data_IF_511501067851
#
_entry.id   IF_511501067851
#
_cell.length_a   1.000
_cell.length_b   1.000
_cell.length_c   1.000
_cell.angle_alpha   90.00
_cell.angle_beta   90.00
_cell.angle_gamma   90.00
#
_symmetry.space_group_name_H-M   'P 1'
#
loop_
_entity.id
_entity.type
_entity.pdbx_description
1 polymer ?
#
# COMPACT_ATOMS: atom_id res chain seq x y z
N UNK A 1 -11.16 -33.26 -14.64
CA UNK A 1 -10.61 -32.22 -13.56
C UNK A 1 -9.98 -32.81 -12.26
N UNK A 2 -9.25 -32.80 -11.92
CA UNK A 2 -9.13 -33.93 -10.54
C UNK A 2 -9.50 -32.72 -9.76
N UNK A 3 -10.40 -33.45 -8.49
CA UNK A 3 -10.60 -32.66 -7.24
C UNK A 3 -9.42 -31.70 -6.77
N UNK A 4 -8.32 -31.76 -6.25
CA UNK A 4 -7.16 -31.53 -5.97
C UNK A 4 -7.10 -29.76 -6.27
N UNK A 5 -7.28 -30.11 -7.53
CA UNK A 5 -7.14 -28.56 -8.23
C UNK A 5 -8.37 -27.91 -7.72
N UNK A 6 -9.33 -27.75 -7.76
CA UNK A 6 -11.21 -27.05 -7.63
C UNK A 6 -10.20 -27.07 -5.96
N UNK A 7 -10.25 -27.94 -5.29
CA UNK A 7 -10.38 -27.57 -3.60
C UNK A 7 -9.78 -26.71 -3.25
N UNK A 8 -8.23 -26.23 -4.16
CA UNK A 8 -6.80 -25.38 -3.83
C UNK A 8 -7.62 -24.07 -4.44
N UNK A 9 -8.13 -24.15 -5.59
CA UNK A 9 -8.55 -23.01 -6.00
C UNK A 9 -9.75 -22.01 -5.29
N UNK A 10 -10.68 -23.83 -4.52
CA UNK A 10 -11.69 -22.79 -3.58
C UNK A 10 -10.95 -22.14 -2.60
N UNK A 11 -10.00 -22.96 -2.13
CA UNK A 11 -9.44 -22.19 -0.84
C UNK A 11 -8.70 -20.80 -0.93
N UNK A 12 -7.79 -20.74 -2.43
CA UNK A 12 -7.29 -19.73 -2.52
C UNK A 12 -7.89 -18.41 -2.68
N UNK A 13 -9.33 -18.61 -2.89
CA UNK A 13 -10.65 -17.33 -3.37
C UNK A 13 -10.85 -16.99 -1.91
N UNK A 14 -11.57 -18.52 -1.49
CA UNK A 14 -11.50 -17.88 0.07
C UNK A 14 -10.97 -17.33 0.78
N UNK A 15 -9.58 -17.44 1.01
CA UNK A 15 -8.48 -16.51 1.71
C UNK A 15 -7.90 -14.89 1.04
N UNK A 16 -8.76 -14.84 -0.26
CA UNK A 16 -8.76 -13.43 -1.05
C UNK A 16 -10.06 -12.74 -0.48
N UNK A 17 -11.01 -13.31 -0.46
CA UNK A 17 -12.54 -12.65 0.58
C UNK A 17 -11.78 -12.06 1.59
N UNK A 18 -10.92 -12.44 2.44
CA UNK A 18 -10.87 -11.57 3.56
C UNK A 18 -9.49 -11.10 3.87
N UNK A 19 -8.54 -10.39 2.58
CA UNK A 19 -8.17 -9.72 2.79
C UNK A 19 -8.95 -7.89 1.92
N UNK A 20 -8.21 -7.27 2.96
CA UNK A 20 -8.56 -6.01 2.47
C UNK A 20 -7.42 -5.05 1.98
N UNK A 21 -7.40 -5.07 0.89
CA UNK A 21 -6.21 -4.12 0.24
C UNK A 21 -6.85 -3.53 -0.70
N UNK A 22 -5.45 -2.10 -0.91
CA UNK A 22 -5.53 -0.98 -1.59
C UNK A 22 -4.38 -0.92 -2.49
N UNK A 23 -4.22 -0.63 -4.05
CA UNK A 23 -3.40 -0.71 -4.87
C UNK A 23 -3.21 1.12 -5.26
N UNK A 24 -1.90 1.39 -5.34
CA UNK A 24 -1.71 2.29 -5.82
C UNK A 24 -0.27 2.62 -7.63
N UNK A 25 -1.17 2.29 -8.23
CA UNK A 25 -0.34 2.43 -9.72
C UNK A 25 0.45 3.57 -10.22
N UNK A 26 1.49 2.82 -10.69
CA UNK A 26 2.52 4.17 -11.32
C UNK A 26 2.31 5.35 -10.69
N UNK A 27 3.23 5.29 -9.47
CA UNK A 27 2.96 6.84 -8.88
C UNK A 27 4.55 7.30 -8.97
N UNK A 28 4.74 8.29 -9.82
CA UNK A 28 5.55 9.16 -10.01
C UNK A 28 6.67 9.53 -9.24
N UNK A 29 6.98 8.64 -7.77
CA UNK A 29 7.80 8.67 -6.80
C UNK A 29 8.78 7.86 -6.71
N UNK A 30 10.06 7.88 -6.75
CA UNK A 30 11.04 7.20 -5.87
C UNK A 30 10.44 5.89 -5.40
N UNK A 31 10.93 4.75 -5.88
CA UNK A 31 11.00 3.64 -4.38
C UNK A 31 11.71 3.32 -2.88
N UNK A 32 12.29 4.61 -3.18
CA UNK A 32 12.92 4.39 -1.96
C UNK A 32 12.48 5.80 -1.30
N UNK A 33 12.25 6.56 -1.73
CA UNK A 33 11.37 7.88 -0.84
C UNK A 33 10.22 7.42 -0.31
N UNK A 34 9.37 6.42 -1.27
CA UNK A 34 8.40 5.70 -0.76
C UNK A 34 8.39 4.84 0.08
N UNK A 35 9.40 3.89 0.27
CA UNK A 35 9.57 3.30 1.15
C UNK A 35 10.06 3.43 3.03
N UNK A 36 10.36 4.70 2.69
CA UNK A 36 11.10 5.07 4.01
C UNK A 36 9.51 5.78 4.48
N UNK A 37 8.80 6.72 4.06
CA UNK A 37 7.44 6.28 4.60
C UNK A 37 6.49 5.25 4.77
N UNK A 38 6.66 4.42 4.16
CA UNK A 38 6.14 2.80 3.98
C UNK A 38 6.81 2.36 5.22
N UNK A 39 7.93 2.39 5.71
CA UNK A 39 8.43 2.13 7.06
C UNK A 39 7.80 2.29 8.04
N UNK A 40 7.50 3.47 8.18
CA UNK A 40 7.34 4.14 9.84
C UNK A 40 5.57 4.22 9.55
N UNK A 41 4.93 3.60 8.76
CA UNK A 41 3.67 3.53 9.29
C UNK A 41 3.37 1.46 9.23
N UNK A 42 3.92 1.01 8.90
CA UNK A 42 4.24 -0.23 9.12
C UNK A 42 4.01 -1.06 10.39
N UNK A 43 2.69 -2.19 10.47
CA UNK A 43 2.78 -2.26 11.65
C UNK A 43 1.68 -1.16 12.71
N UNK A 44 1.73 0.12 12.91
CA UNK A 44 1.30 0.76 13.15
C UNK A 44 -0.75 0.21 12.94
N UNK A 45 -1.63 0.80 13.61
CA UNK A 45 -2.91 0.83 14.27
C UNK A 45 -3.17 1.96 12.60
N UNK A 46 -4.40 1.74 12.70
CA UNK A 46 -4.70 3.58 11.73
C UNK A 46 -4.83 4.51 11.71
N UNK A 47 -5.21 4.86 12.99
CA UNK A 47 -5.51 6.24 13.51
C UNK A 47 -3.94 7.22 13.74
N UNK A 48 -2.91 5.88 14.15
CA UNK A 48 -2.01 6.27 14.75
C UNK A 48 -1.26 6.70 13.17
N UNK A 49 -1.28 5.94 11.91
CA UNK A 49 -0.44 5.37 10.67
C UNK A 49 -1.33 6.74 10.64
N UNK A 50 -2.45 7.20 10.21
CA UNK A 50 -3.10 8.50 8.99
C UNK A 50 -2.64 9.87 9.92
N UNK A 51 -2.26 9.70 11.58
CA UNK A 51 -1.76 11.29 12.21
C UNK A 51 -0.65 11.11 11.55
N UNK A 52 0.79 10.00 11.41
CA UNK A 52 1.74 10.28 11.34
C UNK A 52 2.10 10.56 9.64
N UNK A 53 1.10 10.43 8.74
CA UNK A 53 1.08 10.65 7.51
C UNK A 53 0.66 11.91 6.83
N UNK A 54 -0.39 12.25 7.91
CA UNK A 54 -0.99 13.66 8.02
C UNK A 54 0.11 14.71 8.06
N UNK A 55 0.98 14.82 9.38
CA UNK A 55 1.91 15.67 9.95
C UNK A 55 3.11 15.22 8.95
N UNK A 56 3.89 14.50 8.15
CA UNK A 56 4.61 14.43 7.64
C UNK A 56 5.08 15.38 6.34
N UNK A 57 5.91 16.10 5.91
CA UNK A 57 6.56 16.99 5.21
C UNK A 57 6.40 16.47 3.91
N UNK A 58 6.46 14.79 3.95
CA UNK A 58 7.25 13.91 2.79
C UNK A 58 6.09 14.13 1.86
N UNK A 59 6.37 14.52 0.64
CA UNK A 59 5.30 14.83 -0.68
C UNK A 59 4.56 12.87 -0.77
N UNK A 60 5.55 11.97 -0.38
CA UNK A 60 4.62 10.40 -0.30
C UNK A 60 3.68 9.96 0.45
N UNK A 61 3.79 10.72 1.39
CA UNK A 61 2.53 11.03 2.63
C UNK A 61 1.18 11.01 2.56
N UNK A 62 1.60 12.08 1.58
CA UNK A 62 0.10 12.56 1.01
C UNK A 62 -0.40 11.06 0.22
N UNK A 63 0.32 10.87 -0.72
CA UNK A 63 -0.11 9.69 -1.96
C UNK A 63 -0.91 8.37 -0.84
N UNK A 64 0.15 8.09 0.26
CA UNK A 64 0.20 6.57 0.85
C UNK A 64 -1.09 6.87 2.18
N UNK A 65 -1.21 8.27 2.23
CA UNK A 65 -3.01 8.99 3.21
C UNK A 65 -3.98 8.31 2.52
N UNK A 66 -3.65 9.31 0.63
CA UNK A 66 -4.91 8.82 0.16
C UNK A 66 -5.11 7.30 -0.24
N UNK A 67 -4.23 6.56 -0.08
CA UNK A 67 -4.39 4.86 -0.65
C UNK A 67 -4.87 4.55 0.70
N UNK A 68 -4.17 4.85 1.86
CA UNK A 68 -4.51 4.34 3.23
C UNK A 68 -6.55 4.54 3.30
N UNK A 69 -6.65 5.25 3.31
CA UNK A 69 -8.27 6.20 3.46
C UNK A 69 -8.79 4.92 2.35
N UNK A 70 -8.68 4.69 0.76
CA UNK A 70 -8.86 3.99 0.18
C UNK A 70 -8.96 2.53 0.75
N UNK A 71 -7.62 1.85 1.74
CA UNK A 71 -8.09 0.70 1.93
C UNK A 71 -9.18 0.50 2.95
N UNK A 72 -9.35 1.82 4.06
CA UNK A 72 -10.20 1.86 4.69
C UNK A 72 -11.48 1.42 4.56
N UNK A 73 -12.37 2.66 3.14
CA UNK A 73 -13.32 2.16 2.58
C UNK A 73 -13.87 1.13 1.65
N UNK A 74 -12.44 0.31 1.36
CA UNK A 74 -12.89 -0.81 0.91
C UNK A 74 -13.13 -2.09 1.96
N UNK A 75 -12.79 -1.78 3.31
CA UNK A 75 -12.89 -2.81 3.88
C UNK A 75 -14.18 -2.52 4.96
N UNK A 76 -15.08 -0.92 4.84
CA UNK A 76 -16.03 -0.64 4.95
C UNK A 76 -17.12 -1.16 4.64
N UNK A 77 -16.81 -1.30 2.61
CA UNK A 77 -17.97 -1.41 2.11
C UNK A 77 -17.70 -3.14 2.32
N UNK A 78 -16.92 -4.23 2.93
CA UNK A 78 -16.50 -5.31 2.76
C UNK A 78 -17.80 -5.70 3.87
N UNK A 79 -17.92 -5.10 5.06
CA UNK A 79 -17.93 -5.20 6.79
C UNK A 79 -18.89 -4.26 6.73
N UNK A 80 -20.27 -3.60 6.15
CA UNK A 80 -21.01 -2.87 6.85
C UNK A 80 -21.56 -3.07 7.73
N UNK A 81 -21.67 -4.08 9.07
CA UNK A 81 -22.06 -4.35 9.64
C UNK A 81 -21.00 -4.04 10.96
N UNK A 82 -20.01 -3.63 10.87
CA UNK A 82 -18.75 -3.88 11.79
C UNK A 82 -18.12 -1.86 11.83
N UNK A 83 -18.40 -1.35 13.37
CA UNK A 83 -17.52 0.02 13.37
C UNK A 83 -15.86 -0.15 13.40
N UNK A 84 -15.57 1.13 12.60
CA UNK A 84 -13.99 1.17 12.01
C UNK A 84 -13.07 0.67 13.87
N UNK A 85 -13.89 1.79 14.52
CA UNK A 85 -13.09 1.73 16.10
C UNK A 85 -13.22 0.42 16.74
N UNK A 86 -14.15 -0.59 16.51
CA UNK A 86 -14.62 -2.01 17.50
C UNK A 86 -13.55 -2.71 16.74
N UNK A 87 -12.94 -2.32 15.42
CA UNK A 87 -12.36 -3.50 14.55
C UNK A 87 -10.77 -3.44 14.82
N UNK A 88 -10.71 -2.91 15.63
CA UNK A 88 -9.02 -2.76 15.59
C UNK A 88 -8.34 -2.77 14.63
N UNK A 89 -8.06 -2.03 13.58
CA UNK A 89 -7.50 -1.50 12.02
C UNK A 89 -6.05 -1.58 12.66
N UNK A 90 -5.00 -2.44 11.23
CA UNK A 90 -3.89 -2.34 11.91
C UNK A 90 -2.94 -2.13 10.05
N UNK A 91 -2.26 -2.01 10.09
CA UNK A 91 -1.54 -2.00 8.91
C UNK A 91 -0.93 -3.25 8.77
N UNK A 92 -1.21 -4.67 8.29
CA UNK A 92 -0.32 -5.70 8.11
C UNK A 92 1.17 -5.43 7.29
N UNK A 93 0.87 -5.02 5.86
CA UNK A 93 2.06 -4.92 5.14
C UNK A 93 1.49 -3.81 4.38
N UNK A 94 2.37 -3.07 3.87
CA UNK A 94 3.26 -2.34 2.60
C UNK A 94 3.87 -2.83 1.94
N UNK A 95 3.73 -2.76 0.79
CA UNK A 95 4.96 -3.43 -0.49
C UNK A 95 5.21 -2.32 -1.37
N UNK A 96 6.23 -2.27 -1.63
CA UNK A 96 6.39 -1.18 -2.82
C UNK A 96 7.21 -1.57 -3.68
N UNK A 97 7.08 -2.08 -4.64
CA UNK A 97 7.10 -2.45 -6.33
C UNK A 97 8.12 -1.24 -7.29
N UNK A 98 8.94 -1.64 -7.69
CA UNK A 98 9.53 -0.58 -8.95
C UNK A 98 8.19 -1.09 -10.00
N UNK A 99 8.32 0.27 -10.28
CA UNK A 99 7.27 0.76 -12.03
C UNK A 99 8.57 1.06 -13.14
N UNK A 100 7.72 0.95 -14.05
CA UNK A 100 8.28 2.37 -15.17
C UNK A 100 8.87 2.97 -14.81
N UNK A 101 10.61 3.59 -15.76
CA UNK A 101 11.15 4.83 -15.62
C UNK A 101 10.97 5.17 -16.78
N UNK A 102 10.69 6.99 -16.73
CA UNK A 102 11.07 7.86 -17.64
C UNK A 102 12.62 8.61 -17.84
N UNK A 103 13.29 8.13 -19.06
CA UNK A 103 15.02 8.41 -19.44
C UNK A 103 14.50 9.76 -19.62
N UNK A 104 15.20 10.52 -19.37
CA UNK A 104 15.49 11.83 -19.50
C UNK A 104 16.82 12.24 -19.51
N UNK A 105 17.56 13.37 -20.52
CA UNK A 105 18.84 14.08 -20.41
C UNK A 105 19.06 15.13 -19.90
N UNK A 106 20.04 15.21 -19.33
CA UNK A 106 21.01 16.58 -18.85
C UNK A 106 22.22 17.07 -19.78
N UNK A 107 22.05 18.09 -19.65
CA UNK A 107 23.44 18.64 -20.91
C UNK A 107 24.46 18.91 -19.70
N UNK A 108 25.55 18.22 -20.49
CA UNK A 108 26.87 18.63 -19.72
C UNK A 108 27.92 19.10 -20.25
N UNK A 109 29.06 19.42 -19.70
CA UNK A 109 30.35 20.51 -20.86
C UNK A 109 30.81 19.35 -21.54
N UNK A 110 31.41 19.59 -22.52
CA UNK A 110 31.81 19.28 -23.82
C UNK A 110 30.90 18.89 -24.55
N UNK A 111 29.74 18.85 -24.75
CA UNK A 111 28.62 18.26 -25.65
C UNK A 111 28.38 17.24 -24.83
N UNK A 112 28.81 16.57 -24.10
CA UNK A 112 28.50 15.28 -23.34
C UNK A 112 26.79 15.21 -22.89
N UNK A 113 26.07 14.32 -22.21
CA UNK A 113 24.92 14.25 -21.69
C UNK A 113 25.05 12.98 -20.75
N UNK A 114 24.03 13.48 -19.83
CA UNK A 114 23.99 12.82 -18.10
C UNK A 114 22.78 12.12 -18.36
N UNK A 115 22.51 11.05 -18.26
CA UNK A 115 21.11 10.31 -17.96
C UNK A 115 20.26 10.59 -16.93
N UNK A 116 19.31 10.83 -16.69
CA UNK A 116 18.28 11.06 -15.87
C UNK A 116 16.91 10.02 -15.51
N UNK A 117 16.95 9.49 -14.54
CA UNK A 117 16.04 8.32 -14.55
C UNK A 117 15.04 8.54 -13.37
N UNK A 118 13.96 9.25 -14.10
CA UNK A 118 12.87 9.50 -13.21
C UNK A 118 11.60 8.09 -13.03
N UNK A 119 11.70 7.76 -11.46
CA UNK A 119 12.02 6.35 -11.81
C UNK A 119 10.22 6.58 -10.88
N UNK A 120 9.46 5.24 -11.03
CA UNK A 120 7.71 5.37 -10.39
C UNK A 120 7.80 4.03 -9.53
N UNK A 121 6.87 4.20 -9.03
CA UNK A 121 6.41 2.50 -7.79
C UNK A 121 5.13 2.02 -8.02
N UNK A 122 5.13 0.98 -7.42
CA UNK A 122 3.93 0.58 -7.67
C UNK A 122 3.52 0.70 -5.73
N UNK A 123 2.47 0.84 -5.10
CA UNK A 123 2.21 0.33 -3.70
C UNK A 123 0.95 0.04 -3.40
N UNK A 124 1.33 -1.45 -2.74
CA UNK A 124 -0.20 -2.47 -2.19
C UNK A 124 -0.16 -2.46 -0.66
N UNK A 125 -1.20 -1.85 -0.26
CA UNK A 125 -1.50 -1.81 1.39
C UNK A 125 -2.58 -2.89 1.50
N UNK A 126 -2.21 -3.63 2.75
CA UNK A 126 -2.69 -5.03 3.17
C UNK A 126 -3.16 -4.17 4.89
N UNK A 127 -4.46 -4.28 4.88
CA UNK A 127 -5.28 -4.13 6.14
C UNK A 127 -5.65 -5.45 6.49
N UNK A 128 -5.16 -5.04 8.14
CA UNK A 128 -5.55 -6.41 8.95
C UNK A 128 -6.42 -5.90 10.18
N UNK A 129 -7.63 -6.65 10.40
CA UNK A 129 -8.71 -6.36 11.34
C UNK A 129 -7.85 -7.31 12.74
N UNK A 130 -7.43 -6.75 13.47
CA UNK A 130 -7.46 -7.79 15.12
C UNK A 130 -8.62 -7.86 16.06
N UNK A 131 -9.01 -8.86 15.65
CA UNK A 131 -10.63 -8.72 16.67
C UNK A 131 -9.73 -9.29 17.72
N UNK A 132 -10.61 -8.55 18.77
CA UNK A 132 -10.28 -8.99 20.14
C UNK A 132 -11.18 -10.07 20.49
N UNK A 133 -10.72 -11.33 20.59
CA UNK A 133 -11.15 -12.56 21.38
C UNK A 133 -11.25 -12.29 22.89
N UNK A 134 -12.43 -11.73 22.93
CA UNK A 134 -12.94 -11.53 24.37
C UNK A 134 -13.21 -12.83 24.46
N UNK A 135 -11.84 -13.44 25.47
CA UNK A 135 -12.24 -14.65 25.92
C UNK A 135 -13.24 -14.33 27.51
#
# INVERSE_FOLDING_TARGET
MGNRKKLSSEKLKEAKKNIFFARLNNCPISPRKMRLIADQVRGHKIDKAISILKFSPKEASLKLEKLLLSAISNWQIKNESEDIEKAELVIKEIRVDSAGMLKRLRTAPQGRAHRIRKRSNHVTLVLESKKIEVK
#
